data_IF_691047845664
#
_entry.id   IF_691047845664
#
_cell.length_a   1.000
_cell.length_b   1.000
_cell.length_c   1.000
_cell.angle_alpha   90.00
_cell.angle_beta   90.00
_cell.angle_gamma   90.00
#
_symmetry.space_group_name_H-M   'P 1'
#
loop_
_entity.id
_entity.type
_entity.pdbx_description
1 polymer ?
#
# COMPACT_ATOMS: atom_id res chain seq x y z
N UNK A 1 1.44 14.10 -7.68
CA UNK A 1 2.65 13.08 -7.54
C UNK A 1 2.26 12.00 -8.19
N UNK A 2 2.79 11.25 -9.25
CA UNK A 2 2.38 9.89 -9.79
C UNK A 2 3.91 9.14 -10.03
N UNK A 3 3.31 7.94 -10.45
CA UNK A 3 4.67 6.69 -10.42
C UNK A 3 5.76 7.37 -11.41
N UNK A 4 5.35 7.99 -12.57
CA UNK A 4 6.52 8.82 -13.49
C UNK A 4 7.04 9.71 -12.87
N UNK A 5 6.69 10.78 -12.16
CA UNK A 5 7.03 11.76 -11.69
C UNK A 5 7.95 10.99 -10.28
N UNK A 6 7.63 9.98 -9.89
CA UNK A 6 8.18 9.42 -8.51
C UNK A 6 9.56 8.68 -8.74
N UNK A 7 9.62 8.01 -10.18
CA UNK A 7 10.32 7.48 -10.47
C UNK A 7 11.88 8.36 -10.87
N UNK A 8 11.57 9.72 -11.93
CA UNK A 8 12.20 10.89 -12.09
C UNK A 8 12.68 11.51 -10.65
N UNK A 9 11.90 11.20 -9.92
CA UNK A 9 13.10 12.29 -8.38
C UNK A 9 13.99 11.12 -7.59
N UNK A 10 13.52 10.07 -8.26
CA UNK A 10 14.63 9.03 -7.41
C UNK A 10 15.11 8.99 -8.28
N UNK A 11 15.63 9.39 -9.45
CA UNK A 11 16.52 8.94 -10.46
C UNK A 11 17.70 10.22 -10.05
N UNK A 12 16.60 11.60 -10.10
CA UNK A 12 17.49 12.36 -9.87
C UNK A 12 18.11 12.55 -8.01
N UNK A 13 18.00 11.93 -7.30
CA UNK A 13 18.57 12.05 -6.00
C UNK A 13 19.24 10.97 -5.90
N UNK A 14 19.55 10.03 -6.77
CA UNK A 14 20.52 8.65 -6.87
C UNK A 14 21.14 8.62 -8.14
N UNK A 15 21.34 9.61 -8.59
CA UNK A 15 22.25 9.98 -9.95
C UNK A 15 21.93 8.92 -10.65
N UNK A 16 20.66 8.04 -11.24
CA UNK A 16 21.16 7.07 -11.66
C UNK A 16 19.89 7.59 -13.44
N UNK A 17 19.77 6.88 -14.01
CA UNK A 17 18.94 6.75 -15.15
C UNK A 17 17.69 6.71 -14.81
N UNK A 18 16.54 7.04 -15.30
CA UNK A 18 14.96 6.77 -15.23
C UNK A 18 15.05 5.30 -15.38
N UNK A 19 15.70 4.56 -16.49
CA UNK A 19 15.30 3.40 -16.53
C UNK A 19 15.49 2.81 -15.22
N UNK A 20 17.02 2.77 -14.74
CA UNK A 20 17.51 2.46 -13.77
C UNK A 20 16.27 1.85 -12.62
N UNK A 21 16.13 4.10 -11.96
CA UNK A 21 15.37 4.13 -10.98
C UNK A 21 13.45 3.73 -11.41
N UNK A 22 13.01 3.67 -12.63
CA UNK A 22 11.93 2.18 -12.73
C UNK A 22 12.18 1.11 -12.21
N UNK A 23 13.24 0.50 -12.55
CA UNK A 23 13.59 -1.00 -12.16
C UNK A 23 13.69 -0.79 -10.85
N UNK A 24 14.34 -0.07 -9.94
CA UNK A 24 14.34 0.03 -8.14
C UNK A 24 12.65 0.42 -7.85
N UNK A 25 11.92 1.42 -7.81
CA UNK A 25 10.90 1.67 -7.71
C UNK A 25 9.64 0.54 -8.27
N UNK A 26 9.28 -0.25 -9.00
CA UNK A 26 8.84 -1.50 -9.38
C UNK A 26 9.29 -2.42 -8.20
N UNK A 27 10.84 -2.70 -7.79
CA UNK A 27 10.62 -3.70 -7.09
C UNK A 27 10.74 -3.73 -5.91
N UNK A 28 10.49 -2.40 -5.61
CA UNK A 28 10.42 -2.09 -3.70
C UNK A 28 8.97 -2.15 -4.12
N UNK A 29 7.94 -1.90 -4.45
CA UNK A 29 6.51 -1.77 -4.26
C UNK A 29 6.30 -3.29 -4.69
N UNK A 30 6.69 -4.17 -5.71
CA UNK A 30 6.23 -5.48 -5.62
C UNK A 30 6.62 -6.08 -4.58
N UNK A 31 7.90 -6.00 -3.87
CA UNK A 31 8.61 -6.55 -2.25
C UNK A 31 7.32 -5.81 -1.38
N UNK A 32 6.70 -5.16 -1.02
CA UNK A 32 6.14 -4.79 -0.73
C UNK A 32 4.72 -5.66 -0.44
N UNK A 33 4.36 -5.82 -1.76
CA UNK A 33 3.08 -6.48 -2.33
C UNK A 33 3.32 -7.87 -2.14
N UNK A 34 4.29 -8.15 -2.29
CA UNK A 34 4.80 -9.68 -1.95
C UNK A 34 4.69 -9.89 -0.76
N UNK A 35 5.38 -9.20 0.11
CA UNK A 35 5.25 -9.57 2.24
C UNK A 35 3.83 -9.47 2.34
N UNK A 36 2.90 -8.67 1.78
CA UNK A 36 1.28 -8.51 2.02
C UNK A 36 0.50 -9.70 1.14
N UNK A 37 0.54 -9.69 0.34
CA UNK A 37 0.60 -11.03 -0.18
C UNK A 37 0.67 -12.43 0.81
N UNK A 38 1.82 -12.67 1.39
CA UNK A 38 2.27 -13.96 2.32
C UNK A 38 1.65 -13.70 3.66
N UNK A 39 0.99 -12.42 3.93
CA UNK A 39 0.68 -12.33 5.08
C UNK A 39 2.08 -11.73 6.29
N UNK A 40 2.85 -10.99 5.96
CA UNK A 40 3.68 -10.05 6.53
C UNK A 40 3.24 -8.79 6.33
N UNK A 41 3.67 -8.17 7.76
CA UNK A 41 3.72 -6.78 8.04
C UNK A 41 4.77 -6.03 7.19
N UNK A 42 4.93 -5.43 6.93
CA UNK A 42 6.00 -3.96 6.13
C UNK A 42 5.84 -2.97 6.92
N UNK A 43 6.83 -3.04 7.68
CA UNK A 43 7.66 -1.75 8.56
C UNK A 43 8.80 -1.30 7.87
N UNK A 44 8.49 0.07 7.72
CA UNK A 44 9.75 0.65 7.25
C UNK A 44 9.90 2.21 8.47
N UNK A 45 11.12 2.17 9.18
CA UNK A 45 11.35 3.21 10.04
C UNK A 45 11.79 3.95 9.47
N UNK A 46 11.26 5.07 10.04
CA UNK A 46 11.34 6.43 9.70
C UNK A 46 9.78 7.31 8.64
N UNK A 47 9.26 5.81 8.46
CA UNK A 47 8.14 6.05 7.00
C UNK A 47 7.07 5.79 7.39
N UNK A 48 6.40 4.28 7.87
CA UNK A 48 5.37 3.83 8.50
C UNK A 48 5.34 2.26 7.98
N UNK A 49 4.19 1.81 8.34
CA UNK A 49 3.81 0.41 8.48
C UNK A 49 2.43 -0.27 7.52
N UNK A 50 2.62 -1.09 6.37
CA UNK A 50 1.97 -1.12 5.57
C UNK A 50 1.26 -3.16 6.01
N UNK A 51 0.28 -3.01 6.42
CA UNK A 51 -0.70 -4.04 7.09
C UNK A 51 -1.74 -4.84 6.47
N UNK A 52 -2.33 -5.91 6.42
CA UNK A 52 -3.67 -6.31 5.74
C UNK A 52 -4.30 -6.67 7.06
N UNK A 53 -5.58 -5.87 6.72
CA UNK A 53 -6.75 -6.00 7.51
C UNK A 53 -7.62 -7.30 6.80
N UNK A 54 -7.73 -7.70 7.72
CA UNK A 54 -9.15 -9.12 7.15
C UNK A 54 -10.57 -8.87 7.41
N UNK A 55 -11.34 -8.15 6.94
CA UNK A 55 -12.61 -8.03 7.07
C UNK A 55 -13.68 -9.85 6.81
N UNK A 56 -14.09 -10.03 7.92
CA UNK A 56 -14.27 -11.76 8.19
C UNK A 56 -16.23 -11.27 7.07
N UNK A 57 -16.22 -12.32 6.67
CA UNK A 57 -17.85 -12.81 6.09
C UNK A 57 -18.84 -12.46 6.72
N UNK A 58 -19.53 -11.49 6.29
CA UNK A 58 -21.33 -10.80 7.00
C UNK A 58 -21.96 -10.55 6.01
N UNK A 59 -23.54 -10.73 6.71
CA UNK A 59 -24.59 -10.24 6.21
C UNK A 59 -24.95 -8.87 5.97
N UNK A 60 -25.31 -8.76 4.71
CA UNK A 60 -25.54 -7.19 4.55
C UNK A 60 -27.03 -7.17 3.86
N UNK A 61 -27.62 -6.10 3.79
CA UNK A 61 -28.71 -5.72 2.70
C UNK A 61 -28.67 -5.63 1.54
N UNK A 62 -28.97 -5.49 0.14
CA UNK A 62 -29.18 -5.04 -1.04
C UNK A 62 -30.61 -3.48 -0.30
N UNK A 63 -29.68 -2.57 -1.15
CA UNK A 63 -30.69 -0.99 -0.48
C UNK A 63 -31.49 -1.01 -1.66
N UNK A 64 -31.25 -1.77 -2.49
CA UNK A 64 -32.64 -1.67 -3.51
C UNK A 64 -33.36 -2.09 -3.53
N UNK A 65 -33.49 -3.71 -3.07
CA UNK A 65 -34.50 -4.76 -2.69
C UNK A 65 -34.85 -5.45 -0.96
N UNK A 66 -33.69 -4.61 -0.71
CA UNK A 66 -33.98 -5.07 1.20
C UNK A 66 -33.86 -6.87 1.29
N UNK A 67 -33.04 -7.33 0.11
CA UNK A 67 -32.61 -8.42 0.47
C UNK A 67 -31.78 -8.84 1.48
N UNK A 68 -31.49 -9.95 1.51
CA UNK A 68 -29.59 -10.15 2.48
C UNK A 68 -29.29 -10.56 2.07
N UNK A 69 -28.09 -10.23 1.68
CA UNK A 69 -26.94 -10.84 0.64
C UNK A 69 -25.83 -11.26 1.89
N UNK A 70 -24.83 -12.33 1.33
CA UNK A 70 -24.01 -12.68 2.20
C UNK A 70 -22.84 -11.65 1.21
N UNK A 71 -21.64 -10.91 2.36
CA UNK A 71 -20.65 -10.37 1.75
C UNK A 71 -19.21 -11.44 1.85
N UNK A 72 -18.70 -11.38 1.17
CA UNK A 72 -17.92 -12.53 1.26
C UNK A 72 -16.85 -11.68 2.19
N UNK A 73 -16.01 -12.68 2.94
CA UNK A 73 -14.54 -12.07 3.81
C UNK A 73 -13.79 -11.56 2.17
N UNK A 74 -12.62 -10.16 3.11
CA UNK A 74 -12.11 -10.09 2.31
C UNK A 74 -10.98 -8.92 3.03
N UNK A 75 -9.53 -9.24 2.57
CA UNK A 75 -8.74 -8.59 2.81
C UNK A 75 -8.21 -7.49 2.11
N UNK A 76 -7.55 -6.36 2.84
CA UNK A 76 -7.51 -4.81 1.99
C UNK A 76 -5.80 -4.52 3.00
N UNK A 77 -5.19 -3.56 1.95
CA UNK A 77 -4.14 -3.04 2.65
C UNK A 77 -4.37 -2.32 3.62
N UNK A 78 -3.54 -1.73 4.50
CA UNK A 78 -3.73 -0.67 5.02
C UNK A 78 -2.32 0.20 5.50
N UNK A 79 -2.40 1.60 5.37
CA UNK A 79 -1.38 1.91 5.73
C UNK A 79 -1.07 2.86 7.28
N UNK A 80 -0.08 2.47 7.72
CA UNK A 80 0.02 3.52 9.06
C UNK A 80 1.46 4.20 9.41
N UNK A 81 0.55 5.75 8.91
CA UNK A 81 1.75 6.96 9.10
C UNK A 81 3.10 6.79 10.24
N UNK A 82 3.97 6.80 10.64
CA UNK A 82 4.97 6.86 11.13
C UNK A 82 5.34 8.04 11.87
N UNK A 83 5.63 7.99 12.86
CA UNK A 83 6.14 9.13 13.90
C UNK A 83 6.86 10.47 12.87
N UNK A 84 8.28 9.61 12.24
CA UNK A 84 8.43 10.49 11.99
C UNK A 84 7.78 11.34 10.39
N UNK A 85 6.90 10.34 9.65
CA UNK A 85 6.09 11.00 8.53
C UNK A 85 5.06 12.32 8.97
N UNK A 86 4.34 11.86 10.41
CA UNK A 86 3.56 12.93 10.82
C UNK A 86 4.24 14.20 11.54
N UNK A 87 5.69 14.36 11.61
CA UNK A 87 6.31 15.17 12.16
C UNK A 87 6.51 16.26 11.12
N UNK A 88 6.46 15.33 9.88
CA UNK A 88 7.39 16.30 8.57
C UNK A 88 6.10 16.83 8.02
N UNK A 89 4.87 16.72 8.00
CA UNK A 89 4.07 17.33 7.72
C UNK A 89 3.35 18.51 8.87
N UNK A 90 3.46 18.41 9.82
CA UNK A 90 3.24 19.57 11.02
C UNK A 90 4.29 20.31 11.75
#
# INVERSE_FOLDING_TARGET
>A
MNKTELIAAVASKCSISKKEAEAVVLATFDSITNALVSGEKVQIVGFGGFEVRERPAHKGHNPMTGEEIEIAASKSPAFKAGKALKEALN
#
